data_IF_791922212726
#
_entry.id   IF_791922212726
#
_cell.length_a   1.000
_cell.length_b   1.000
_cell.length_c   1.000
_cell.angle_alpha   90.00
_cell.angle_beta   90.00
_cell.angle_gamma   90.00
#
_symmetry.space_group_name_H-M   'P 1'
#
loop_
_entity.id
_entity.type
_entity.pdbx_description
1 polymer ?
#
# COMPACT_ATOMS: atom_id res chain seq x y z
N UNK A 1 4.88 -27.28 3.27
CA UNK A 1 4.94 -26.00 3.50
C UNK A 1 4.55 -25.15 1.55
N UNK A 2 3.47 -25.07 1.29
CA UNK A 2 3.29 -24.25 0.24
C UNK A 2 4.05 -22.70 0.33
N UNK A 3 4.38 -21.91 -0.63
CA UNK A 3 4.82 -20.32 -1.31
C UNK A 3 3.38 -20.37 -0.84
N UNK A 4 2.81 -18.91 -0.67
CA UNK A 4 1.73 -18.15 -0.43
C UNK A 4 1.67 -16.96 -0.94
N UNK A 5 0.48 -16.62 -1.48
CA UNK A 5 0.47 -14.91 -1.73
C UNK A 5 -0.66 -14.37 -0.73
N UNK A 6 -0.58 -13.19 -0.17
CA UNK A 6 -1.41 -12.79 0.89
C UNK A 6 -2.19 -11.41 0.31
N UNK A 7 -3.17 -11.62 -0.24
CA UNK A 7 -4.33 -10.21 -0.40
C UNK A 7 -4.97 -9.74 0.17
N UNK A 8 -5.15 -8.10 0.71
CA UNK A 8 -5.51 -7.63 1.52
C UNK A 8 -7.00 -7.36 1.66
N UNK A 9 -7.60 -7.50 2.07
CA UNK A 9 -8.71 -7.36 2.09
C UNK A 9 -9.85 -6.62 2.95
N UNK A 10 -9.28 -5.19 3.48
CA UNK A 10 -9.36 -4.22 3.85
C UNK A 10 -9.34 -4.14 5.08
N UNK A 11 -9.64 -5.60 5.87
CA UNK A 11 -9.45 -6.16 7.28
C UNK A 11 -8.71 -7.18 7.83
N UNK A 12 -7.84 -7.43 6.50
CA UNK A 12 -6.75 -8.35 7.00
C UNK A 12 -6.32 -9.13 5.58
N UNK A 13 -5.49 -9.94 6.07
CA UNK A 13 -4.47 -10.37 4.64
C UNK A 13 -5.49 -11.87 4.98
N UNK A 14 -5.85 -12.20 3.54
CA UNK A 14 -6.20 -13.70 3.04
C UNK A 14 -5.33 -14.28 2.01
N UNK A 15 -5.09 -15.63 2.98
CA UNK A 15 -4.05 -16.15 2.31
C UNK A 15 -4.49 -17.18 1.26
N UNK A 16 -3.50 -17.16 0.34
CA UNK A 16 -3.82 -17.99 -1.13
C UNK A 16 -2.07 -19.34 -1.00
N UNK A 17 -2.98 -20.29 -1.33
CA UNK A 17 -1.57 -21.05 -1.90
C UNK A 17 -1.66 -22.18 -2.83
N UNK A 18 -0.37 -22.36 -3.13
CA UNK A 18 -0.47 -23.48 -4.53
C UNK A 18 -0.16 -25.23 -3.92
N UNK A 19 -1.52 -25.59 -4.50
CA UNK A 19 -0.86 -27.29 -4.02
C UNK A 19 0.11 -27.63 -5.14
N UNK A 20 0.90 -28.60 -4.89
CA UNK A 20 1.70 -29.14 -5.38
C UNK A 20 1.48 -30.57 -6.00
N UNK A 21 0.21 -30.84 -5.86
CA UNK A 21 -0.36 -32.31 -6.02
C UNK A 21 -0.85 -31.66 -7.77
N UNK A 22 -1.88 -30.90 -8.04
CA UNK A 22 -2.54 -30.41 -9.02
C UNK A 22 -2.57 -29.01 -9.41
N UNK A 23 -1.09 -28.54 -8.56
CA UNK A 23 -1.02 -26.72 -9.46
C UNK A 23 -2.16 -25.76 -9.42
N UNK A 24 -2.66 -26.42 -8.49
CA UNK A 24 -4.26 -25.35 -7.95
C UNK A 24 -4.02 -24.76 -6.95
N UNK A 25 -3.99 -23.42 -7.16
CA UNK A 25 -4.53 -22.25 -6.12
C UNK A 25 -6.00 -22.29 -5.28
N UNK A 26 -5.37 -22.51 -3.53
CA UNK A 26 -6.50 -22.53 -2.86
C UNK A 26 -6.27 -21.13 -1.81
N UNK A 27 -7.54 -20.91 -1.04
CA UNK A 27 -7.74 -20.11 0.31
C UNK A 27 -7.08 -21.08 1.40
N UNK A 28 -6.86 -20.65 2.03
CA UNK A 28 -6.68 -21.25 3.50
C UNK A 28 -7.76 -21.45 4.02
N UNK A 29 -8.24 -23.12 4.76
CA UNK A 29 -9.15 -23.16 4.64
C UNK A 29 -10.74 -23.65 3.90
N UNK A 30 -10.49 -23.58 2.37
CA UNK A 30 -11.09 -23.84 1.23
C UNK A 30 -10.52 -24.91 0.60
N UNK A 31 -11.73 -25.60 -0.07
CA UNK A 31 -11.45 -26.63 -0.91
C UNK A 31 -11.60 -25.81 -2.57
N UNK A 32 -12.05 -24.87 -2.45
CA UNK A 32 -12.01 -24.15 -3.90
C UNK A 32 -11.33 -23.59 -4.66
N UNK A 33 -11.04 -24.09 -5.81
CA UNK A 33 -10.06 -23.32 -7.22
C UNK A 33 -10.14 -21.98 -7.24
N UNK A 34 -9.12 -21.30 -6.62
CA UNK A 34 -8.72 -19.62 -6.76
C UNK A 34 -7.99 -19.54 -8.15
N UNK A 35 -7.40 -20.50 -9.30
CA UNK A 35 -6.42 -20.04 -9.74
C UNK A 35 -6.55 -19.43 -10.90
N UNK A 36 -8.17 -19.10 -11.48
CA UNK A 36 -8.67 -18.14 -12.28
C UNK A 36 -8.92 -16.53 -11.30
N UNK A 37 -9.02 -16.70 -9.72
CA UNK A 37 -8.65 -15.07 -9.32
C UNK A 37 -7.83 -14.35 -10.07
N UNK A 38 -8.69 -13.00 -10.22
CA UNK A 38 -8.21 -11.62 -10.87
C UNK A 38 -7.70 -10.65 -9.64
N UNK A 39 -6.29 -10.69 -9.48
CA UNK A 39 -5.81 -9.10 -8.99
C UNK A 39 -5.56 -8.14 -9.63
N UNK A 40 -6.81 -7.09 -9.19
CA UNK A 40 -6.42 -5.86 -9.58
C UNK A 40 -5.01 -4.96 -9.37
N UNK A 41 -5.46 -4.53 -10.61
CA UNK A 41 -3.68 -3.59 -10.60
C UNK A 41 -3.52 -2.88 -9.31
N UNK A 42 -4.20 -1.84 -8.43
CA UNK A 42 -4.58 -1.21 -7.29
C UNK A 42 -3.82 -2.32 -6.23
N UNK A 43 -4.28 -3.55 -5.91
CA UNK A 43 -4.22 -4.58 -5.07
C UNK A 43 -2.71 -4.95 -4.82
N UNK A 44 -2.25 -4.25 -3.59
CA UNK A 44 -0.97 -5.12 -3.53
C UNK A 44 -0.89 -6.09 -2.83
N UNK A 45 -0.25 -7.18 -3.19
CA UNK A 45 -0.21 -8.59 -2.56
C UNK A 45 1.26 -8.78 -1.92
N UNK A 46 1.41 -9.90 -0.71
CA UNK A 46 2.71 -9.80 0.04
C UNK A 46 3.03 -11.61 -0.40
N UNK A 47 4.20 -11.79 -1.11
CA UNK A 47 4.32 -13.10 -1.60
C UNK A 47 5.24 -13.83 -0.33
N UNK A 48 4.61 -14.67 0.32
CA UNK A 48 5.18 -15.65 1.32
C UNK A 48 6.27 -16.63 0.65
N UNK A 49 7.87 -17.03 0.43
CA UNK A 49 8.15 -18.19 0.37
C UNK A 49 8.55 -18.56 1.14
N UNK A 50 8.98 -20.27 1.35
CA UNK A 50 8.93 -21.42 2.23
C UNK A 50 10.32 -21.92 1.78
N UNK A 51 10.84 -21.96 1.05
CA UNK A 51 12.12 -22.16 0.93
C UNK A 51 12.82 -21.40 -0.57
N UNK A 52 14.16 -20.96 -0.18
CA UNK A 52 15.33 -20.60 -0.77
C UNK A 52 14.52 -19.31 -1.38
N UNK A 53 15.54 -18.40 -2.27
CA UNK A 53 14.76 -16.98 -3.19
C UNK A 53 14.80 -17.16 -4.43
N UNK A 54 13.54 -16.62 -4.74
CA UNK A 54 12.86 -16.62 -6.08
C UNK A 54 12.77 -15.18 -6.92
N UNK A 55 13.12 -15.34 -8.44
CA UNK A 55 13.39 -14.24 -8.48
C UNK A 55 11.90 -14.27 -9.64
N UNK A 56 11.11 -13.48 -9.74
CA UNK A 56 10.18 -12.77 -10.30
C UNK A 56 10.27 -11.61 -10.98
N UNK A 57 9.89 -12.24 -13.06
CA UNK A 57 10.02 -11.35 -13.72
C UNK A 57 8.59 -10.75 -13.84
N UNK A 58 8.51 -9.20 -13.81
CA UNK A 58 7.70 -9.06 -14.67
C UNK A 58 7.70 -7.67 -15.45
N UNK A 59 6.96 -8.22 -16.69
CA UNK A 59 7.53 -7.34 -18.17
C UNK A 59 6.40 -6.76 -18.70
N UNK A 60 6.82 -4.99 -19.12
CA UNK A 60 5.29 -4.70 -19.59
C UNK A 60 5.94 -3.14 -19.44
N UNK A 61 4.88 -2.17 -20.27
CA UNK A 61 5.31 -0.98 -20.64
C UNK A 61 5.40 -0.34 -19.43
N UNK A 62 6.09 0.82 -19.11
CA UNK A 62 5.20 1.42 -17.51
C UNK A 62 4.08 2.55 -17.95
N UNK A 63 3.33 3.08 -16.66
CA UNK A 63 2.36 3.61 -16.80
C UNK A 63 2.71 5.30 -17.18
N UNK A 64 2.21 5.83 -18.41
CA UNK A 64 3.06 6.89 -18.61
C UNK A 64 1.85 8.50 -18.85
N UNK A 65 0.85 8.14 -18.32
CA UNK A 65 -0.79 8.76 -18.25
C UNK A 65 -1.12 8.67 -16.82
N UNK A 66 -1.76 9.92 -16.12
CA UNK A 66 -2.61 10.38 -15.11
C UNK A 66 -3.11 9.05 -14.75
N UNK A 67 -3.25 8.49 -13.52
CA UNK A 67 -4.75 7.75 -12.97
C UNK A 67 -5.09 8.44 -11.33
N UNK A 68 -6.29 7.79 -11.53
CA UNK A 68 -7.05 8.02 -10.32
C UNK A 68 -6.80 7.12 -9.69
N UNK A 69 -6.44 7.38 -8.07
CA UNK A 69 -6.44 6.16 -7.16
C UNK A 69 -8.08 6.97 -6.21
N UNK A 70 -8.62 5.57 -5.95
CA UNK A 70 -9.50 6.31 -5.30
C UNK A 70 -9.16 5.24 -3.81
N UNK A 71 -9.00 6.55 -2.67
CA UNK A 71 -9.00 6.25 -1.30
C UNK A 71 -9.62 6.22 -0.72
N UNK A 72 -9.96 4.87 -0.03
CA UNK A 72 -11.34 4.79 0.60
C UNK A 72 -10.99 5.15 2.46
N UNK A 73 -11.62 5.12 3.43
CA UNK A 73 -11.89 4.99 4.66
C UNK A 73 -11.29 3.69 5.69
N UNK A 74 -10.37 3.83 6.21
CA UNK A 74 -9.72 2.72 6.75
C UNK A 74 -8.27 2.47 6.05
N UNK A 75 -8.22 1.25 6.51
CA UNK A 75 -6.51 0.85 5.59
C UNK A 75 -7.08 -0.11 3.88
N UNK A 76 -6.27 0.68 3.50
CA UNK A 76 -6.50 0.22 1.83
C UNK A 76 -4.93 -0.26 1.26
N UNK A 77 -4.61 -1.20 0.76
CA UNK A 77 -3.45 -1.20 -0.23
C UNK A 77 -3.59 -0.25 -1.51
N UNK A 78 -2.30 0.47 -1.48
CA UNK A 78 -2.13 0.92 -2.73
C UNK A 78 -0.67 0.94 -3.22
N UNK A 79 -0.61 1.14 -4.49
CA UNK A 79 0.82 1.72 -5.23
C UNK A 79 0.79 2.74 -6.16
N UNK A 80 2.31 3.23 -6.57
CA UNK A 80 2.37 4.44 -6.43
C UNK A 80 2.16 4.71 -8.09
N UNK A 81 1.88 3.64 -9.23
CA UNK A 81 1.48 3.06 -10.38
C UNK A 81 2.83 3.53 -11.12
N UNK A 82 3.98 3.95 -10.62
CA UNK A 82 4.69 4.39 -11.89
C UNK A 82 5.72 2.94 -11.24
N UNK A 83 7.28 2.99 -11.97
CA UNK A 83 8.32 2.29 -12.10
C UNK A 83 9.66 3.52 -11.28
N UNK A 84 9.11 4.00 -9.97
CA UNK A 84 9.46 5.16 -9.50
C UNK A 84 9.55 5.13 -7.86
N UNK A 85 11.04 5.69 -7.26
CA UNK A 85 10.74 6.09 -6.03
C UNK A 85 9.71 7.36 -5.46
N UNK A 86 9.10 7.13 -4.96
CA UNK A 86 8.33 8.49 -4.58
C UNK A 86 8.25 8.58 -2.62
N UNK A 87 8.47 10.21 -2.81
CA UNK A 87 7.71 10.44 -1.28
C UNK A 87 6.16 10.63 -1.24
N UNK A 88 6.39 10.73 0.13
CA UNK A 88 4.56 11.30 0.24
C UNK A 88 4.16 12.42 -0.34
N UNK A 89 4.74 13.45 -0.38
CA UNK A 89 4.65 14.79 -1.04
C UNK A 89 4.49 14.42 -2.67
N UNK A 90 4.85 13.87 -2.74
CA UNK A 90 5.13 13.18 -4.72
C UNK A 90 3.88 12.54 -4.82
N UNK A 91 2.99 11.66 -3.80
CA UNK A 91 2.46 10.53 -4.11
C UNK A 91 1.02 11.52 -3.69
N UNK A 92 1.26 12.85 -3.78
CA UNK A 92 -0.08 13.85 -3.02
C UNK A 92 -0.77 13.87 -1.41
N UNK A 93 0.11 12.68 -0.98
CA UNK A 93 -0.32 12.81 0.64
C UNK A 93 -0.23 13.96 1.43
N UNK A 94 -0.62 14.80 0.97
CA UNK A 94 -0.91 15.94 2.02
C UNK A 94 -1.59 16.88 1.97
N UNK A 95 -2.10 17.40 2.88
CA UNK A 95 -3.47 18.69 3.34
C UNK A 95 -2.66 19.61 2.32
N UNK A 96 -3.97 20.15 1.23
CA UNK A 96 -3.98 21.19 0.55
C UNK A 96 -3.91 22.26 1.13
N UNK A 97 -2.99 23.61 0.47
CA UNK A 97 -3.60 24.90 1.12
C UNK A 97 -4.39 25.63 1.08
N UNK A 98 -5.23 25.95 1.54
CA UNK A 98 -6.51 26.58 1.47
C UNK A 98 -7.76 25.64 2.65
N UNK A 99 -9.23 26.01 2.07
CA UNK A 99 -9.93 25.21 2.81
C UNK A 99 -9.98 24.15 2.36
N UNK A 100 -9.42 22.99 3.27
CA UNK A 100 -9.64 21.63 2.95
C UNK A 100 -11.31 20.71 2.34
N UNK A 101 -11.26 20.32 1.29
CA UNK A 101 -12.48 19.31 0.90
C UNK A 101 -12.46 18.56 2.38
N UNK A 102 -13.83 18.21 2.27
CA UNK A 102 -13.96 17.18 3.54
C UNK A 102 -13.29 15.79 3.41
N UNK A 103 -12.85 15.47 2.21
CA UNK A 103 -11.67 14.36 2.03
C UNK A 103 -10.61 14.49 1.25
N UNK A 104 -9.91 15.69 2.23
CA UNK A 104 -8.67 15.86 2.53
C UNK A 104 -8.04 15.01 3.12
N UNK A 105 -6.24 15.12 2.69
CA UNK A 105 -5.51 14.23 4.04
C UNK A 105 -5.51 15.28 5.60
N UNK A 106 -5.77 14.28 6.52
CA UNK A 106 -5.75 14.25 7.71
C UNK A 106 -4.46 14.06 8.87
N UNK A 107 -4.07 15.85 8.99
CA UNK A 107 -3.06 15.66 9.99
C UNK A 107 -3.14 15.87 11.33
N UNK A 108 -2.79 14.96 11.99
CA UNK A 108 -2.98 15.19 13.60
C UNK A 108 -1.15 14.61 14.66
N UNK A 109 -1.42 15.71 15.90
CA UNK A 109 -0.10 15.12 16.39
C UNK A 109 -0.12 13.58 17.14
N UNK A 110 -1.50 12.83 17.10
CA UNK A 110 -1.63 11.55 17.80
C UNK A 110 -1.56 10.52 16.14
N UNK A 111 -0.66 9.97 15.97
CA UNK A 111 -0.85 8.59 15.26
C UNK A 111 -2.18 7.82 14.90
N UNK A 112 -2.86 7.83 15.61
CA UNK A 112 -4.38 7.16 15.80
C UNK A 112 -5.28 7.90 14.69
N UNK A 113 -5.10 9.40 15.20
CA UNK A 113 -6.51 10.40 14.86
C UNK A 113 -5.68 10.47 13.39
N UNK A 114 -4.06 10.32 12.65
CA UNK A 114 -4.09 11.32 11.75
C UNK A 114 -4.01 9.94 10.43
N UNK A 115 -4.48 10.27 9.38
CA UNK A 115 -4.01 9.41 7.98
C UNK A 115 -2.49 8.77 8.04
N UNK A 116 -2.69 7.85 7.75
CA UNK A 116 -0.90 7.06 7.65
C UNK A 116 -0.95 6.71 6.38
N UNK A 117 0.69 6.12 6.14
CA UNK A 117 0.93 4.74 5.54
C UNK A 117 1.84 4.12 6.34
N UNK A 118 1.83 2.87 5.92
CA UNK A 118 2.15 1.84 6.48
C UNK A 118 3.51 0.92 5.08
N UNK A 119 4.01 1.26 5.10
CA UNK A 119 4.95 0.10 4.23
C UNK A 119 5.71 -1.17 4.83
N UNK A 120 5.80 -2.26 4.11
CA UNK A 120 6.18 -3.40 4.28
C UNK A 120 7.58 -3.49 4.43
N UNK A 121 7.99 -3.82 5.55
CA UNK A 121 9.67 -3.88 5.29
C UNK A 121 9.91 -5.31 5.15
N UNK A 122 10.15 -6.31 4.21
CA UNK A 122 10.54 -7.47 4.29
C UNK A 122 11.57 -8.27 4.47
N UNK A 123 12.30 -7.13 4.91
CA UNK A 123 13.76 -7.89 6.13
C UNK A 123 13.24 -7.90 7.13
N UNK A 124 12.21 -7.16 7.96
CA UNK A 124 11.83 -7.75 9.21
C UNK A 124 10.25 -8.44 9.52
N UNK A 125 9.66 -8.54 8.13
CA UNK A 125 8.62 -8.95 7.63
C UNK A 125 7.45 -8.27 8.79
N UNK A 126 7.66 -7.00 8.62
CA UNK A 126 6.70 -6.22 9.55
C UNK A 126 6.30 -4.81 8.74
N UNK A 127 5.21 -4.14 8.89
CA UNK A 127 5.06 -2.80 8.73
C UNK A 127 5.98 -1.44 9.58
N UNK A 128 6.29 -0.62 8.66
CA UNK A 128 6.92 0.44 9.49
C UNK A 128 5.56 1.31 9.03
N UNK A 129 5.12 2.30 10.31
CA UNK A 129 4.18 2.98 10.06
C UNK A 129 4.19 4.82 10.31
N UNK A 130 3.96 5.38 9.43
CA UNK A 130 3.98 6.71 8.85
C UNK A 130 2.79 7.48 9.10
N UNK A 131 3.01 8.69 9.29
CA UNK A 131 1.74 9.32 9.79
C UNK A 131 2.18 10.83 9.30
N UNK A 132 0.84 11.48 8.47
CA UNK A 132 0.73 13.18 8.69
C UNK A 132 0.76 13.66 10.11
N UNK A 133 1.32 14.76 10.05
CA UNK A 133 1.31 15.79 11.53
C UNK A 133 0.47 16.63 11.29
N UNK A 134 -0.03 17.12 12.60
CA UNK A 134 -0.85 18.49 12.43
C UNK A 134 -0.72 19.54 11.85
N UNK A 135 0.36 19.56 11.17
CA UNK A 135 0.84 20.85 9.99
C UNK A 135 0.21 20.42 8.58
N UNK A 136 -0.02 19.19 8.30
CA UNK A 136 -0.85 19.21 7.16
C UNK A 136 0.39 18.76 6.09
N UNK A 137 1.49 18.88 6.33
CA UNK A 137 3.05 18.62 5.47
C UNK A 137 3.84 17.68 5.89
N UNK A 138 4.24 17.51 7.22
CA UNK A 138 4.88 16.69 7.80
C UNK A 138 4.86 14.95 7.66
N UNK A 139 5.37 14.22 7.58
CA UNK A 139 5.59 12.86 7.63
C UNK A 139 6.28 12.31 8.75
N UNK A 140 5.95 11.69 9.40
CA UNK A 140 7.13 10.93 10.37
C UNK A 140 6.82 9.84 11.48
N UNK A 141 7.44 8.91 11.25
CA UNK A 141 6.98 7.61 12.33
C UNK A 141 6.62 8.18 13.94
N UNK A 142 5.71 7.26 14.54
CA UNK A 142 5.64 7.41 15.67
C UNK A 142 7.33 7.81 16.90
N UNK A 143 7.30 8.66 17.27
CA UNK A 143 8.42 8.73 18.53
C UNK A 143 9.51 9.08 17.35
N UNK A 144 9.29 9.68 16.80
CA UNK A 144 10.67 10.78 15.86
C UNK A 144 10.40 11.60 15.40
N UNK A 145 11.27 12.65 15.97
CA UNK A 145 11.12 14.14 15.16
C UNK A 145 11.80 14.56 13.83
N UNK A 146 12.07 13.12 12.79
CA UNK A 146 12.78 13.58 12.06
C UNK A 146 11.59 13.54 10.40
N UNK A 147 11.53 14.44 10.02
CA UNK A 147 10.44 14.78 8.76
C UNK A 147 11.13 13.66 7.30
N UNK A 148 9.79 13.14 6.98
CA UNK A 148 9.99 12.43 5.82
C UNK A 148 9.45 12.53 4.74
N UNK A 149 8.60 13.85 4.81
CA UNK A 149 7.59 14.15 3.60
C UNK A 149 8.64 14.25 1.94
N UNK A 150 9.93 14.52 1.84
CA UNK A 150 10.45 14.66 1.14
C UNK A 150 11.20 13.02 0.78
N UNK A 151 11.10 11.88 1.60
CA UNK A 151 12.01 10.82 1.64
C UNK A 151 11.41 10.05 0.38
N UNK A 152 12.00 9.19 -0.51
CA UNK A 152 11.41 8.58 -1.26
C UNK A 152 10.90 6.78 -0.13
N UNK A 153 9.96 6.94 0.19
CA UNK A 153 9.19 5.99 1.15
C UNK A 153 8.78 5.16 0.32
N UNK A 154 8.06 5.04 -0.71
CA UNK A 154 6.80 4.39 -1.37
C UNK A 154 8.08 3.95 -2.68
N UNK A 155 8.02 2.71 -2.55
CA UNK A 155 8.64 2.07 -3.72
C UNK A 155 7.86 1.60 -4.67
N UNK A 156 8.29 1.17 -6.01
CA UNK A 156 7.39 -0.08 -6.94
C UNK A 156 7.08 -1.32 -6.24
N UNK A 157 8.59 -1.87 -6.06
CA UNK A 157 8.42 -2.87 -5.36
C UNK A 157 8.31 -2.95 -4.14
N UNK A 158 7.39 -2.41 -3.63
CA UNK A 158 6.83 -2.40 -1.74
C UNK A 158 5.70 -1.93 -1.60
N UNK A 159 5.46 -3.07 -1.14
CA UNK A 159 4.09 -3.27 -0.60
C UNK A 159 3.28 -1.73 0.60
N UNK A 160 2.03 -1.14 -0.27
CA UNK A 160 2.37 -0.43 1.47
C UNK A 160 0.70 -0.61 1.75
N UNK A 161 -0.16 0.14 2.74
CA UNK A 161 -1.34 0.47 3.23
C UNK A 161 -1.38 1.80 3.51
N UNK A 162 -2.54 2.18 2.73
CA UNK A 162 -2.99 3.50 3.00
C UNK A 162 -3.60 3.67 4.13
N UNK A 163 -4.03 4.62 5.49
CA UNK A 163 -4.85 4.58 6.25
C UNK A 163 -5.38 5.66 6.35
N UNK A 164 -6.94 5.75 6.37
CA UNK A 164 -7.32 7.05 6.55
C UNK A 164 -7.95 7.29 7.74
N UNK A 165 -7.99 7.74 8.41
CA UNK A 165 -8.97 8.38 9.65
C UNK A 165 -9.99 9.12 9.18
N UNK A 166 -9.99 9.37 8.36
CA UNK A 166 -11.12 10.59 7.70
C UNK A 166 -12.55 9.63 7.16
N UNK A 167 -13.40 9.63 7.60
CA UNK A 167 -14.36 8.66 7.20
C UNK A 167 -15.25 9.14 5.66
N UNK A 168 -14.36 10.22 4.79
CA UNK A 168 -14.89 10.15 3.43
C UNK A 168 -13.35 9.91 2.77
N UNK A 169 -14.04 9.49 1.44
CA UNK A 169 -13.36 9.01 0.08
C UNK A 169 -12.41 9.87 -0.09
N UNK A 170 -11.33 9.58 -0.59
CA UNK A 170 -10.16 10.74 -1.30
C UNK A 170 -9.76 10.18 -2.56
N UNK A 171 -9.41 11.36 -2.82
CA UNK A 171 -8.89 10.93 -4.59
C UNK A 171 -7.56 11.47 -4.96
N UNK A 172 -6.73 10.59 -5.23
CA UNK A 172 -5.87 10.99 -5.87
C UNK A 172 -5.54 10.95 -7.01
N UNK A 173 -5.03 11.68 -7.71
CA UNK A 173 -4.57 11.72 -9.14
C UNK A 173 -2.91 11.76 -9.14
N UNK A 174 -2.42 10.51 -9.31
CA UNK A 174 -1.02 10.49 -10.18
C UNK A 174 -0.63 10.17 -10.97
N UNK A 175 0.37 11.50 -11.09
CA UNK A 175 0.93 11.66 -12.58
C UNK A 175 2.55 11.49 -12.67
N UNK A 176 2.77 10.77 -14.18
CA UNK A 176 3.97 10.04 -14.21
C UNK A 176 5.09 11.76 -13.93
N UNK A 177 5.73 11.81 -13.93
CA UNK A 177 6.61 13.13 -13.89
C UNK A 177 6.60 13.96 -14.23
#
# INVERSE_FOLDING_TARGET
LADSVLVFGGSGFTTYFLRSDNLVWRRAGSTTDFSGMVIAPEEGVLIQLRSGGKVMTHAGAPRMNDFRLNIKSGFMPACTGFAVDMSPLQFGAVTNAGPAPANDWVGNNAQAAADGIQVFDPAKGSFTGYYLRADGVSWRTAGSTTVLTGVSLLRPDTFFLVKRANPNPAHLILRPY
#
